data_IF_140783749285
#
_entry.id   IF_140783749285
#
_cell.length_a   1.000
_cell.length_b   1.000
_cell.length_c   1.000
_cell.angle_alpha   90.00
_cell.angle_beta   90.00
_cell.angle_gamma   90.00
#
_symmetry.space_group_name_H-M   'P 1'
#
loop_
_entity.id
_entity.type
_entity.pdbx_description
1 polymer ?
#
# COMPACT_ATOMS: atom_id res chain seq x y z
N UNK A 1 13.67 -3.63 -8.37
CA UNK A 1 15.08 -2.86 -7.47
C UNK A 1 14.36 -1.48 -6.69
N UNK A 2 14.87 -1.77 -5.62
CA UNK A 2 15.23 -1.18 -4.48
C UNK A 2 16.29 -0.63 -4.14
N UNK A 3 16.37 0.17 -3.15
CA UNK A 3 17.66 0.83 -2.43
C UNK A 3 18.23 0.04 -1.26
N UNK A 4 19.66 -0.32 -1.66
CA UNK A 4 20.05 -1.05 -0.52
C UNK A 4 19.97 -0.09 1.02
N UNK A 5 20.35 -1.48 2.08
CA UNK A 5 19.90 -1.18 3.38
C UNK A 5 20.52 0.09 3.80
N UNK A 6 21.77 -0.53 3.18
CA UNK A 6 22.89 0.46 4.04
C UNK A 6 22.92 1.92 3.83
N UNK A 7 22.03 2.73 2.27
CA UNK A 7 21.68 4.04 2.08
C UNK A 7 20.60 4.18 2.93
N UNK A 8 19.71 3.32 3.81
CA UNK A 8 18.66 3.76 4.57
C UNK A 8 19.48 4.00 5.74
N UNK A 9 20.46 3.45 6.44
CA UNK A 9 21.35 3.76 7.41
C UNK A 9 21.83 4.61 7.49
N UNK A 10 22.80 5.08 6.22
CA UNK A 10 23.48 6.22 6.40
C UNK A 10 22.75 7.55 6.89
N UNK A 11 21.36 7.73 6.17
CA UNK A 11 20.10 8.91 6.17
C UNK A 11 19.91 8.65 7.47
N UNK A 12 19.39 7.64 8.55
CA UNK A 12 18.89 7.24 9.35
C UNK A 12 20.16 7.58 10.71
N UNK A 13 21.61 7.18 10.27
CA UNK A 13 22.63 7.71 11.24
C UNK A 13 22.58 9.64 11.12
N UNK A 14 22.75 10.17 9.99
CA UNK A 14 22.84 11.63 9.91
C UNK A 14 21.57 11.66 10.63
N UNK A 15 20.13 11.94 10.43
CA UNK A 15 19.09 12.24 11.32
C UNK A 15 19.23 12.42 12.73
N UNK A 16 19.65 11.39 12.91
CA UNK A 16 20.10 10.69 14.58
C UNK A 16 20.91 12.04 14.78
N UNK A 17 22.13 12.27 14.05
CA UNK A 17 23.42 13.15 14.80
C UNK A 17 22.92 14.84 14.10
N UNK A 18 21.74 14.76 13.99
CA UNK A 18 20.83 16.06 14.39
C UNK A 18 19.63 15.88 15.01
N UNK A 19 19.64 15.14 15.79
CA UNK A 19 18.20 15.01 17.33
C UNK A 19 17.50 14.32 16.72
N UNK A 20 16.97 13.97 15.47
CA UNK A 20 15.65 13.28 15.19
C UNK A 20 15.87 12.02 15.26
N UNK A 21 14.56 11.48 15.46
CA UNK A 21 14.34 10.05 15.72
C UNK A 21 13.67 8.84 13.97
N UNK A 22 14.78 8.92 13.66
CA UNK A 22 14.16 8.12 12.05
C UNK A 22 13.49 6.80 12.35
N UNK A 23 12.23 6.75 11.34
CA UNK A 23 11.90 5.37 11.33
C UNK A 23 11.77 4.91 9.30
N UNK A 24 11.64 4.15 9.11
CA UNK A 24 11.27 3.44 7.64
C UNK A 24 10.23 3.29 7.57
N UNK A 25 9.60 4.38 6.38
CA UNK A 25 8.04 3.31 6.15
C UNK A 25 7.92 3.46 4.70
N UNK A 26 6.58 2.16 4.30
CA UNK A 26 5.89 2.30 3.30
C UNK A 26 4.21 2.14 3.43
N UNK A 27 3.57 2.07 2.54
CA UNK A 27 2.68 1.53 2.45
C UNK A 27 2.20 0.26 2.15
N UNK A 28 1.10 -0.60 2.19
CA UNK A 28 0.91 -1.72 1.81
C UNK A 28 0.33 -1.81 0.16
N UNK A 29 0.69 -2.86 -0.33
CA UNK A 29 0.76 -2.51 -2.28
C UNK A 29 -1.17 -3.10 -2.55
N UNK A 30 -1.07 -3.18 -3.84
CA UNK A 30 -2.67 -3.73 -4.43
C UNK A 30 -1.93 -4.80 -5.32
N UNK A 31 -0.65 -5.24 -5.30
CA UNK A 31 -0.40 -5.75 -6.34
C UNK A 31 -0.29 -7.67 -5.38
N UNK A 32 -0.02 -8.55 -6.04
CA UNK A 32 0.37 -9.81 -6.03
C UNK A 32 1.35 -9.73 -5.55
N UNK A 33 1.26 -10.73 -4.35
CA UNK A 33 3.17 -10.72 -3.41
C UNK A 33 2.98 -10.26 -2.04
N UNK A 34 3.64 -10.43 -1.13
CA UNK A 34 4.14 -10.08 0.23
C UNK A 34 3.94 -9.19 0.65
N UNK A 35 3.52 -7.86 0.31
CA UNK A 35 2.95 -6.69 1.02
C UNK A 35 1.73 -6.66 0.83
N UNK A 36 0.97 -7.08 0.71
CA UNK A 36 -0.28 -6.97 1.03
C UNK A 36 -1.30 -6.79 2.52
N UNK A 37 -0.44 -6.71 3.67
CA UNK A 37 -0.85 -6.49 4.39
C UNK A 37 0.64 -5.96 5.89
N UNK A 38 0.30 -6.11 6.97
CA UNK A 38 1.91 -5.30 7.93
C UNK A 38 2.61 -6.10 7.98
N UNK A 39 1.99 -7.55 8.23
CA UNK A 39 3.25 -8.46 9.07
C UNK A 39 3.82 -9.56 7.33
N UNK A 40 3.22 -9.26 6.55
CA UNK A 40 3.87 -9.95 4.81
C UNK A 40 5.03 -8.71 4.49
N UNK A 41 3.90 -7.79 4.76
CA UNK A 41 5.20 -6.35 4.50
C UNK A 41 6.93 -6.60 4.86
N UNK A 42 6.17 -6.33 6.47
CA UNK A 42 7.38 -6.61 7.61
C UNK A 42 8.22 -7.74 7.21
N UNK A 43 7.61 -8.94 7.11
CA UNK A 43 8.47 -10.10 6.64
C UNK A 43 9.61 -10.14 5.19
N UNK A 44 8.60 -9.28 4.08
CA UNK A 44 9.37 -8.76 3.12
C UNK A 44 10.61 -7.92 3.23
N UNK A 45 10.19 -6.97 3.89
CA UNK A 45 11.68 -5.63 4.25
C UNK A 45 12.77 -6.45 5.26
N UNK A 46 12.50 -7.53 6.15
CA UNK A 46 13.13 -8.04 6.91
C UNK A 46 13.71 -9.24 5.66
N UNK A 47 13.45 -9.80 4.56
CA UNK A 47 14.21 -10.77 4.02
C UNK A 47 15.01 -10.35 2.83
N UNK A 48 14.61 -8.87 2.68
CA UNK A 48 15.37 -7.97 2.12
C UNK A 48 16.55 -7.30 2.87
N UNK A 49 16.64 -7.16 3.94
CA UNK A 49 17.96 -6.92 4.53
C UNK A 49 17.08 -5.52 5.49
N UNK A 50 16.42 -5.21 5.57
CA UNK A 50 15.73 -3.84 6.59
C UNK A 50 14.98 -4.23 7.62
N UNK A 51 16.18 -4.09 8.87
CA UNK A 51 15.39 -4.62 9.99
C UNK A 51 16.22 -3.19 10.40
N UNK A 52 15.89 -3.37 11.90
CA UNK A 52 16.58 -2.30 13.32
C UNK A 52 17.98 -2.35 13.13
N UNK A 53 18.62 -3.86 13.00
CA UNK A 53 20.15 -3.84 13.31
C UNK A 53 21.17 -3.62 12.02
N UNK A 54 20.32 -3.51 10.81
CA UNK A 54 20.58 -3.43 9.43
C UNK A 54 20.95 -1.74 8.96
N UNK A 55 19.48 -1.16 9.42
CA UNK A 55 19.14 0.10 8.96
C UNK A 55 19.18 1.49 10.42
N UNK A 56 19.56 0.85 11.67
CA UNK A 56 19.22 1.59 12.66
C UNK A 56 18.41 2.25 13.29
N UNK A 57 17.24 1.55 12.56
CA UNK A 57 15.84 2.52 13.00
C UNK A 57 14.87 1.67 12.79
N UNK A 58 13.36 2.12 13.34
CA UNK A 58 12.44 1.22 12.99
C UNK A 58 11.65 0.96 11.97
N UNK A 59 10.74 0.02 11.35
CA UNK A 59 9.84 0.26 10.32
C UNK A 59 8.67 -0.26 10.93
N UNK A 60 8.03 1.15 10.14
CA UNK A 60 6.23 1.48 10.15
C UNK A 60 5.70 1.21 8.78
N UNK A 61 4.24 0.00 8.91
CA UNK A 61 3.83 0.15 7.69
C UNK A 61 2.86 1.06 7.95
N UNK A 62 2.64 2.31 7.20
CA UNK A 62 1.91 3.50 7.26
C UNK A 62 0.36 3.49 7.49
N UNK A 63 -0.25 2.63 6.80
CA UNK A 63 -1.71 2.61 6.53
C UNK A 63 -1.91 1.44 7.17
N UNK A 64 -0.87 1.12 8.31
CA UNK A 64 -1.60 0.28 9.69
C UNK A 64 -1.62 -2.02 8.90
N UNK A 65 -2.19 -2.18 9.80
CA UNK A 65 -1.75 -4.05 9.13
C UNK A 65 -2.89 -4.54 8.23
N UNK A 66 -3.72 -3.42 8.24
CA UNK A 66 -5.14 -3.99 6.89
C UNK A 66 -4.95 -3.17 5.40
N UNK A 67 -3.99 -1.89 5.74
CA UNK A 67 -3.92 -0.80 5.01
C UNK A 67 -4.95 -0.10 4.43
N UNK A 68 -5.57 0.37 5.66
CA UNK A 68 -7.02 1.30 5.85
C UNK A 68 -7.00 1.89 6.67
N UNK A 69 -5.94 2.20 7.81
CA UNK A 69 -5.67 3.73 8.75
C UNK A 69 -4.95 4.49 7.58
N UNK A 70 -6.07 5.32 7.50
CA UNK A 70 -5.49 6.62 6.27
C UNK A 70 -6.12 7.51 7.38
N UNK A 71 -5.46 9.31 6.65
CA UNK A 71 -5.75 10.73 6.65
C UNK A 71 -6.31 10.93 5.58
N UNK A 72 -7.33 11.56 5.08
CA UNK A 72 -8.20 12.61 4.16
C UNK A 72 -7.49 13.80 4.38
N UNK A 73 -6.59 13.89 3.41
CA UNK A 73 -5.98 15.10 2.81
C UNK A 73 -6.95 15.82 1.85
N UNK A 74 -7.66 16.98 1.83
CA UNK A 74 -8.39 17.74 0.63
C UNK A 74 -7.09 18.00 -0.18
N UNK A 75 -7.14 17.70 -1.58
CA UNK A 75 -6.28 18.50 -2.31
C UNK A 75 -7.06 18.39 -3.53
N UNK A 76 -6.94 20.10 -4.45
CA UNK A 76 -6.92 20.61 -5.57
C UNK A 76 -7.00 19.99 -6.58
N UNK A 77 -7.01 18.96 -7.47
CA UNK A 77 -6.81 17.95 -7.92
C UNK A 77 -8.40 17.95 -9.44
N UNK A 78 -7.88 17.48 -10.43
CA UNK A 78 -8.46 17.78 -11.75
C UNK A 78 -9.47 16.00 -11.26
N UNK A 79 -8.89 15.09 -10.83
CA UNK A 79 -9.32 13.86 -10.63
C UNK A 79 -9.43 13.61 -8.89
N UNK A 80 -8.69 13.81 -8.13
CA UNK A 80 -8.91 13.53 -7.14
C UNK A 80 -9.33 14.79 -5.87
N UNK A 81 -10.00 14.65 -5.32
CA UNK A 81 -10.18 15.98 -4.38
C UNK A 81 -9.95 15.56 -3.03
N UNK A 82 -10.00 14.53 -2.71
CA UNK A 82 -8.99 14.13 -1.06
C UNK A 82 -7.92 12.80 -1.37
N UNK A 83 -6.97 13.17 -1.03
CA UNK A 83 -5.83 11.93 -0.94
C UNK A 83 -5.61 11.46 0.40
N UNK A 84 -6.10 9.80 0.51
CA UNK A 84 -6.02 9.01 1.28
C UNK A 84 -4.22 8.76 1.38
N UNK A 85 -4.05 9.53 2.52
CA UNK A 85 -2.75 9.07 3.06
C UNK A 85 -2.04 8.33 4.38
N UNK A 86 -1.56 7.28 4.31
CA UNK A 86 -0.95 5.96 5.28
C UNK A 86 -0.86 6.86 6.56
N UNK A 87 -1.42 7.00 7.73
CA UNK A 87 -1.38 7.55 9.01
C UNK A 87 -0.23 7.85 9.63
N UNK A 88 0.77 7.02 9.38
CA UNK A 88 2.26 7.05 9.79
C UNK A 88 2.89 8.21 9.64
N UNK A 89 2.62 8.60 7.60
CA UNK A 89 3.42 9.55 6.81
C UNK A 89 2.85 10.70 7.44
N UNK A 90 1.64 10.72 7.64
CA UNK A 90 0.85 12.03 8.10
C UNK A 90 1.58 12.83 9.81
N UNK A 91 1.69 11.89 10.67
CA UNK A 91 2.04 11.48 11.48
C UNK A 91 3.53 12.40 12.18
N UNK A 92 4.54 11.96 10.76
CA UNK A 92 5.61 12.09 10.66
C UNK A 92 6.17 13.72 10.73
N UNK A 93 7.08 14.53 11.23
CA UNK A 93 7.30 15.94 11.12
C UNK A 93 8.03 16.11 9.75
N UNK A 94 8.81 15.18 9.18
CA UNK A 94 9.57 15.33 8.08
C UNK A 94 9.72 14.02 7.33
N UNK A 95 9.03 14.57 5.99
CA UNK A 95 9.83 13.02 4.82
C UNK A 95 11.07 13.11 4.25
N UNK A 96 11.39 11.99 4.19
CA UNK A 96 12.80 12.13 3.24
C UNK A 96 12.54 10.85 2.33
N UNK A 97 11.96 11.49 0.93
CA UNK A 97 12.71 10.18 0.35
C UNK A 97 13.57 9.68 -0.32
N UNK A 98 13.88 8.47 0.24
CA UNK A 98 15.01 7.80 -0.23
C UNK A 98 14.79 7.06 -1.60
N UNK A 99 14.88 7.74 -3.24
CA UNK A 99 14.43 6.93 -3.76
C UNK A 99 15.41 6.27 -5.25
N UNK A 100 15.00 5.34 -6.02
CA UNK A 100 15.83 4.80 -7.16
C UNK A 100 15.23 5.08 -8.42
N UNK A 101 16.11 5.97 -9.04
CA UNK A 101 15.55 6.55 -10.31
C UNK A 101 15.38 5.82 -11.59
N UNK A 102 14.15 4.82 -12.15
CA UNK A 102 14.06 3.96 -12.73
C UNK A 102 13.08 4.62 -14.10
N UNK A 103 13.86 4.03 -15.21
CA UNK A 103 12.30 3.50 -16.21
C UNK A 103 11.15 3.26 -15.69
N UNK A 104 10.23 3.45 -16.09
CA UNK A 104 8.43 2.82 -16.57
C UNK A 104 7.57 3.01 -17.55
N UNK A 105 7.18 2.18 -17.74
CA UNK A 105 6.16 2.17 -18.82
C UNK A 105 5.30 2.83 -19.04
N UNK A 106 4.51 3.28 -17.91
CA UNK A 106 3.35 4.48 -18.10
C UNK A 106 3.56 5.40 -17.99
N UNK A 107 4.18 5.55 -17.16
CA UNK A 107 5.00 7.53 -16.84
C UNK A 107 6.15 8.00 -17.22
N UNK A 108 6.77 6.88 -18.16
CA UNK A 108 8.28 7.09 -18.64
C UNK A 108 9.09 6.81 -17.44
N UNK A 109 9.59 7.67 -16.38
CA UNK A 109 10.31 7.36 -15.28
C UNK A 109 9.61 7.29 -14.15
N UNK A 110 10.06 6.81 -12.85
CA UNK A 110 9.68 6.60 -11.92
C UNK A 110 11.16 7.43 -10.90
N UNK A 111 10.51 8.44 -9.80
CA UNK A 111 11.37 9.29 -8.74
C UNK A 111 10.73 8.96 -7.87
N UNK A 112 11.21 10.47 -7.12
CA UNK A 112 10.75 11.01 -5.84
C UNK A 112 9.09 11.30 -5.94
N UNK A 113 8.69 12.08 -6.70
CA UNK A 113 7.10 12.15 -6.93
C UNK A 113 6.49 11.09 -6.91
N UNK A 114 6.79 9.86 -7.49
CA UNK A 114 6.25 8.27 -7.64
C UNK A 114 6.33 7.84 -6.16
N UNK A 115 6.78 8.06 -5.58
CA UNK A 115 7.47 7.16 -4.34
C UNK A 115 6.39 7.59 -3.76
N UNK A 116 6.54 9.15 -3.23
CA UNK A 116 5.61 9.87 -2.57
C UNK A 116 4.15 9.80 -3.46
N UNK A 117 3.56 10.02 -4.38
CA UNK A 117 2.31 9.91 -4.59
C UNK A 117 2.11 8.08 -4.83
N UNK A 118 2.42 7.64 -5.02
CA UNK A 118 2.06 6.05 -4.55
C UNK A 118 2.30 5.54 -3.23
N UNK A 119 3.42 5.53 -2.68
CA UNK A 119 4.22 4.79 -1.87
C UNK A 119 3.37 5.42 -0.46
N UNK A 120 3.46 6.28 -0.44
CA UNK A 120 2.35 7.38 0.79
C UNK A 120 0.87 7.22 0.41
N UNK A 121 0.21 7.17 -0.43
CA UNK A 121 -0.94 6.29 -0.41
C UNK A 121 -1.79 5.22 0.20
N UNK A 122 -2.92 5.31 1.57
CA UNK A 122 -3.34 4.12 1.84
C UNK A 122 -3.58 3.42 0.26
N UNK A 123 -4.32 1.85 0.72
CA UNK A 123 -4.41 0.93 -0.03
C UNK A 123 -5.64 1.15 -0.57
N UNK A 124 -6.50 2.22 0.20
CA UNK A 124 -7.57 2.82 -0.48
C UNK A 124 -7.09 4.14 -1.44
N UNK A 125 -5.64 4.76 -1.16
CA UNK A 125 -5.58 6.11 -1.88
C UNK A 125 -4.97 5.51 -3.29
N UNK A 126 -3.93 4.49 -3.14
CA UNK A 126 -3.95 3.01 -4.33
C UNK A 126 -4.55 2.75 -5.32
N UNK A 127 -5.68 2.22 -4.38
CA UNK A 127 -7.11 2.11 -5.43
C UNK A 127 -7.78 3.12 -6.54
N UNK A 128 -8.22 4.32 -5.83
CA UNK A 128 -8.56 5.36 -6.14
C UNK A 128 -7.75 5.85 -7.38
N UNK A 129 -6.94 5.75 -7.17
CA UNK A 129 -5.31 6.39 -8.38
C UNK A 129 -5.10 5.42 -9.61
N UNK A 130 -5.54 4.18 -8.91
CA UNK A 130 -5.08 3.20 -10.37
C UNK A 130 -6.49 2.99 -10.98
N UNK A 131 -7.56 3.09 -10.47
CA UNK A 131 -8.83 1.51 -10.76
C UNK A 131 -10.06 2.63 -10.50
N UNK A 132 -10.22 4.32 -10.40
CA UNK A 132 -11.20 4.84 -9.87
C UNK A 132 -12.04 4.28 -8.59
N UNK A 133 -11.35 3.58 -8.04
CA UNK A 133 -11.45 3.13 -6.36
C UNK A 133 -12.44 1.95 -6.12
N UNK A 134 -12.32 0.87 -7.89
CA UNK A 134 -13.04 -0.11 -7.77
C UNK A 134 -12.10 -1.27 -7.22
N UNK A 135 -12.28 -2.89 -6.89
CA UNK A 135 -11.81 -3.98 -6.86
C UNK A 135 -12.74 -4.55 -7.83
N UNK A 136 -12.00 -5.57 -8.07
CA UNK A 136 -12.68 -7.08 -9.45
C UNK A 136 -12.21 -8.41 -8.43
N UNK A 137 -12.75 -9.48 -9.21
CA UNK A 137 -12.68 -10.75 -9.17
C UNK A 137 -12.00 -11.39 -10.01
N UNK A 138 -10.69 -11.99 -10.40
CA UNK A 138 -10.94 -12.78 -11.49
C UNK A 138 -11.41 -14.30 -10.81
N UNK A 139 -12.33 -14.45 -11.98
CA UNK A 139 -13.10 -15.42 -12.04
C UNK A 139 -12.17 -17.02 -11.87
N UNK A 140 -11.39 -16.87 -12.83
CA UNK A 140 -10.05 -17.68 -12.93
C UNK A 140 -9.40 -18.92 -11.51
N UNK A 141 -9.70 -17.45 -10.93
CA UNK A 141 -8.65 -17.70 -9.56
C UNK A 141 -9.45 -18.11 -8.57
N UNK A 142 -10.73 -17.16 -8.70
CA UNK A 142 -11.55 -17.19 -7.62
C UNK A 142 -12.16 -18.79 -7.26
N UNK A 143 -11.92 -19.40 -5.57
CA UNK A 143 -12.03 -20.39 -5.44
C UNK A 143 -13.53 -20.32 -4.67
N UNK A 144 -14.23 -19.29 -4.25
CA UNK A 144 -15.37 -19.44 -3.81
C UNK A 144 -15.01 -19.59 -2.22
N UNK A 145 -13.82 -19.44 -1.37
CA UNK A 145 -13.36 -19.26 -0.23
C UNK A 145 -14.06 -18.18 0.87
N UNK A 146 -14.89 -17.10 0.67
CA UNK A 146 -15.31 -16.64 1.60
C UNK A 146 -14.74 -15.46 2.51
N UNK A 147 -13.45 -15.42 2.40
CA UNK A 147 -12.50 -14.46 3.11
C UNK A 147 -12.81 -13.04 2.58
N UNK A 148 -12.67 -12.55 1.23
CA UNK A 148 -13.43 -10.98 0.72
C UNK A 148 -14.25 -11.07 1.52
N UNK A 149 -15.67 -11.77 1.30
CA UNK A 149 -16.97 -11.24 1.95
C UNK A 149 -16.60 -11.15 3.67
N UNK A 150 -16.22 -11.83 4.37
CA UNK A 150 -15.77 -11.65 5.65
C UNK A 150 -15.03 -10.55 6.46
N UNK A 151 -14.13 -10.04 5.25
CA UNK A 151 -13.33 -9.14 5.27
C UNK A 151 -13.94 -7.50 4.94
N UNK A 152 -14.87 -7.48 4.16
CA UNK A 152 -16.10 -6.80 3.60
C UNK A 152 -16.85 -5.81 4.87
N UNK A 153 -16.57 -4.62 5.62
CA UNK A 153 -17.46 -4.17 6.27
C UNK A 153 -18.68 -3.39 5.73
N UNK A 154 -18.76 -3.51 3.87
CA UNK A 154 -19.80 -2.80 3.65
C UNK A 154 -20.59 -3.81 3.28
N UNK A 155 -20.75 -5.26 3.35
CA UNK A 155 -21.50 -6.84 2.64
C UNK A 155 -21.97 -6.27 1.17
N UNK A 156 -20.11 -5.70 0.28
CA UNK A 156 -20.55 -5.35 -1.13
C UNK A 156 -20.02 -6.95 -1.82
N UNK A 157 -19.85 -7.85 -1.16
CA UNK A 157 -19.03 -9.29 -1.75
C UNK A 157 -20.65 -10.25 -1.48
N UNK A 158 -21.11 -11.20 -2.49
CA UNK A 158 -21.38 -12.18 -2.29
C UNK A 158 -20.64 -13.52 -2.52
N UNK A 159 -20.82 -14.86 -2.60
CA UNK A 159 -20.66 -15.88 -2.85
C UNK A 159 -21.68 -16.65 -3.37
N UNK A 160 -21.45 -16.80 -4.83
CA UNK A 160 -22.67 -17.50 -5.94
C UNK A 160 -21.71 -18.61 -6.31
N UNK A 161 -22.48 -19.81 -6.61
CA UNK A 161 -21.79 -21.16 -7.44
C UNK A 161 -19.88 -20.83 -6.98
N UNK A 162 -19.48 -21.23 -5.92
CA UNK A 162 -18.12 -21.08 -5.37
C UNK A 162 -17.61 -20.03 -6.20
N UNK A 163 -18.41 -18.91 -6.60
CA UNK A 163 -17.57 -17.58 -6.69
C UNK A 163 -18.06 -16.41 -6.26
N UNK A 164 -17.12 -15.55 -5.98
CA UNK A 164 -16.97 -14.27 -5.34
C UNK A 164 -17.67 -13.15 -6.08
N UNK A 165 -18.81 -11.92 -5.88
CA UNK A 165 -19.08 -10.67 -6.61
C UNK A 165 -19.13 -9.93 -5.95
N UNK A 166 -18.61 -8.95 -6.45
CA UNK A 166 -18.33 -7.10 -6.00
C UNK A 166 -19.48 -6.57 -6.02
N UNK A 167 -20.59 -6.04 -5.21
CA UNK A 167 -21.67 -4.89 -6.04
C UNK A 167 -21.25 -3.85 -5.79
N UNK A 168 -20.41 -2.93 -6.76
CA UNK A 168 -20.23 -1.83 -6.85
C UNK A 168 -20.70 -0.77 -6.26
N UNK A 169 -21.84 -0.57 -6.50
CA UNK A 169 -23.15 0.29 -5.61
C UNK A 169 -22.73 0.07 -4.03
N UNK A 170 -22.54 -0.90 -3.61
CA UNK A 170 -22.15 -0.67 -2.12
C UNK A 170 -20.65 -0.70 -1.84
N UNK A 171 -19.91 -1.36 -2.84
CA UNK A 171 -18.61 -1.17 -2.47
C UNK A 171 -17.91 0.43 -2.12
N UNK A 172 -17.01 0.43 -1.49
CA UNK A 172 -16.65 2.10 -1.02
C UNK A 172 -14.73 2.32 -1.82
N UNK A 173 -14.24 1.12 -2.43
CA UNK A 173 -13.18 1.26 -2.57
C UNK A 173 -11.83 0.79 -1.86
N UNK A 174 -12.22 0.65 -0.41
CA UNK A 174 -10.95 0.22 0.55
C UNK A 174 -10.15 -0.56 0.17
N UNK A 175 -10.16 -1.57 -0.16
CA UNK A 175 -9.12 -2.85 -0.88
C UNK A 175 -9.01 -3.76 -0.43
N UNK A 176 -9.40 -3.94 1.48
CA UNK A 176 -9.56 -4.95 2.26
C UNK A 176 -9.76 -6.46 1.59
N UNK A 177 -11.16 -6.12 1.21
CA UNK A 177 -10.94 -7.74 -0.03
C UNK A 177 -9.68 -7.91 -0.82
N UNK A 178 -8.49 -6.99 -1.30
CA UNK A 178 -7.27 -7.51 -2.03
C UNK A 178 -6.38 -8.34 -1.44
N UNK A 179 -6.21 -8.00 0.03
CA UNK A 179 -5.44 -7.81 1.11
C UNK A 179 -5.42 -9.09 1.75
N UNK A 180 -7.02 -9.58 1.81
CA UNK A 180 -7.52 -10.93 2.22
C UNK A 180 -7.70 -11.84 1.22
N UNK A 181 -7.29 -11.67 0.47
CA UNK A 181 -7.77 -12.62 -0.53
C UNK A 181 -6.17 -13.77 -1.07
N UNK A 182 -6.43 -15.30 -0.64
CA UNK A 182 -5.29 -16.03 -0.55
C UNK A 182 -5.22 -16.71 -1.98
N UNK A 183 -5.91 -16.60 -2.98
CA UNK A 183 -5.86 -16.65 -4.23
C UNK A 183 -5.10 -15.84 -5.25
N UNK A 184 -4.85 -14.38 -4.49
CA UNK A 184 -4.61 -13.39 -5.73
C UNK A 184 -6.30 -13.07 -6.29
N UNK A 185 -6.64 -13.59 -6.12
CA UNK A 185 -8.21 -13.36 -6.98
C UNK A 185 -9.07 -12.12 -7.21
N UNK A 186 -8.72 -11.17 -5.91
CA UNK A 186 -8.99 -10.01 -6.24
C UNK A 186 -8.10 -9.29 -6.35
N UNK A 187 -8.33 -8.10 -7.22
CA UNK A 187 -7.28 -7.29 -7.66
C UNK A 187 -7.89 -5.62 -8.19
N UNK A 188 -7.37 -4.27 -8.27
CA UNK A 188 -7.64 -3.30 -8.88
C UNK A 188 -8.31 -3.31 -10.58
N UNK A 189 -10.02 -2.35 -10.67
CA UNK A 189 -9.84 -2.60 -11.57
C UNK A 189 -9.04 -1.75 -13.43
N UNK A 190 -8.88 -2.61 -14.30
CA UNK A 190 -7.44 -1.39 -15.16
C UNK A 190 -6.12 -2.53 -15.57
N UNK A 191 -6.02 -3.27 -14.72
CA UNK A 191 -4.64 -3.71 -15.09
C UNK A 191 -5.25 -5.46 -16.07
#
# INVERSE_FOLDING_TARGET
AFLRPNWAKAVADYVKSKGGRPFLTDCNTLYVGSRKNALDHLDTAFENGFNLFSTGCQILIADGLKGTDDVLVPVDGDYIKQAKIGRAVMDADIIISLTHFKGHESTGFGGAIKNLGMGCGSRAGKMEMHSSGKPQVDQGRCVGCGECRRNCAHDAITIENHKAFIDHNKCVGCGRCIGACPKDATHPTGD
#
